data_IF_628811645453
#
_entry.id   IF_628811645453
#
_cell.length_a   1.000
_cell.length_b   1.000
_cell.length_c   1.000
_cell.angle_alpha   90.00
_cell.angle_beta   90.00
_cell.angle_gamma   90.00
#
_symmetry.space_group_name_H-M   'P 1'
#
loop_
_entity.id
_entity.type
_entity.pdbx_description
1 polymer ?
#
# COMPACT_ATOMS: atom_id res chain seq x y z
N UNK A 1 3.03 -1.20 5.32
CA UNK A 1 3.57 -2.74 5.29
C UNK A 1 2.28 -3.89 5.85
N UNK A 2 1.89 -3.06 6.83
CA UNK A 2 1.14 -4.18 7.84
C UNK A 2 -0.44 -4.82 6.73
N UNK A 3 -0.48 -3.50 6.47
CA UNK A 3 -1.54 -3.64 5.23
C UNK A 3 -1.54 -4.78 4.23
N UNK A 4 -0.62 -4.36 4.04
CA UNK A 4 -0.05 -5.27 2.26
C UNK A 4 -0.03 -6.43 2.46
N UNK A 5 0.86 -6.55 4.24
CA UNK A 5 0.86 -8.57 4.06
C UNK A 5 0.06 -9.14 4.94
N UNK A 6 -0.84 -7.99 5.09
CA UNK A 6 -2.41 -8.92 5.96
C UNK A 6 -3.48 -9.34 4.64
N UNK A 7 -3.49 -8.32 3.74
CA UNK A 7 -4.21 -8.39 2.53
C UNK A 7 -3.79 -9.37 1.97
N UNK A 8 -2.18 -9.87 1.53
CA UNK A 8 -1.89 -11.47 1.14
C UNK A 8 -2.05 -12.62 1.93
N UNK A 9 -2.03 -12.83 3.15
CA UNK A 9 -2.72 -13.80 4.07
C UNK A 9 -3.83 -13.70 3.67
N UNK A 10 -5.08 -12.65 3.41
CA UNK A 10 -6.08 -12.69 3.52
C UNK A 10 -6.48 -13.27 2.31
N UNK A 11 -5.69 -12.50 1.19
CA UNK A 11 -6.41 -13.57 0.01
C UNK A 11 -6.02 -14.96 -0.07
N UNK A 12 -4.80 -15.72 0.36
CA UNK A 12 -4.72 -17.10 0.15
C UNK A 12 -5.61 -17.33 1.13
N UNK A 13 -5.76 -17.31 2.16
CA UNK A 13 -7.01 -18.39 2.88
C UNK A 13 -8.77 -17.66 2.53
N UNK A 14 -8.96 -16.60 1.78
CA UNK A 14 -9.91 -16.62 0.73
C UNK A 14 -10.53 -17.31 -0.11
N UNK A 15 -9.34 -17.19 -1.04
CA UNK A 15 -9.06 -17.75 -2.29
C UNK A 15 -8.75 -19.84 -2.13
N UNK A 16 -8.55 -19.90 -1.39
CA UNK A 16 -8.46 -21.29 -0.62
C UNK A 16 -10.07 -21.82 0.25
N UNK A 17 -10.56 -20.77 0.61
CA UNK A 17 -12.37 -20.92 1.06
C UNK A 17 -12.96 -21.04 0.00
N UNK A 18 -13.00 -20.06 -0.60
CA UNK A 18 -14.02 -20.01 -2.13
C UNK A 18 -13.82 -20.81 -2.84
N UNK A 19 -12.26 -21.41 -3.25
CA UNK A 19 -11.87 -22.37 -4.64
C UNK A 19 -12.43 -23.67 -3.56
N UNK A 20 -12.33 -23.93 -2.02
CA UNK A 20 -13.04 -25.30 -1.94
C UNK A 20 -14.70 -25.41 -2.16
N UNK A 21 -15.77 -24.26 -1.91
CA UNK A 21 -16.78 -24.30 -1.26
C UNK A 21 -17.46 -24.09 -2.96
N UNK A 22 -16.90 -23.18 -3.86
CA UNK A 22 -17.11 -23.43 -5.40
C UNK A 22 -16.63 -23.25 -6.30
N UNK A 23 -15.03 -23.79 -6.28
CA UNK A 23 -14.28 -23.79 -7.56
C UNK A 23 -14.50 -25.38 -7.97
N UNK A 24 -14.68 -24.94 -9.69
CA UNK A 24 -14.93 -25.77 -10.63
C UNK A 24 -14.17 -25.96 -11.81
N UNK A 25 -13.82 -24.54 -12.25
CA UNK A 25 -12.51 -24.31 -13.24
C UNK A 25 -11.26 -24.13 -12.79
N UNK A 26 -10.37 -25.08 -12.75
CA UNK A 26 -8.97 -24.72 -13.01
C UNK A 26 -8.20 -23.75 -13.33
N UNK A 27 -7.37 -22.86 -12.65
CA UNK A 27 -6.50 -21.50 -13.13
C UNK A 27 -5.55 -21.70 -13.84
N UNK A 28 -4.74 -22.83 -13.85
CA UNK A 28 -3.62 -23.30 -14.64
C UNK A 28 -3.46 -24.70 -14.55
N UNK A 29 -3.01 -25.36 -15.64
CA UNK A 29 -3.08 -26.81 -16.24
C UNK A 29 -1.48 -27.24 -15.04
N UNK A 30 -1.01 -26.86 -14.64
CA UNK A 30 -0.17 -26.85 -13.66
C UNK A 30 -0.37 -27.02 -12.16
N UNK A 31 -1.48 -26.15 -11.94
CA UNK A 31 -2.06 -26.20 -10.33
C UNK A 31 -3.48 -26.54 -10.60
N UNK A 32 -3.71 -27.64 -10.56
CA UNK A 32 -5.14 -27.63 -10.38
C UNK A 32 -6.19 -27.98 -9.64
N UNK A 33 -5.51 -27.87 -8.37
CA UNK A 33 -6.02 -27.46 -6.89
C UNK A 33 -6.66 -26.00 -6.82
N UNK A 34 -6.09 -25.03 -8.00
CA UNK A 34 -6.24 -24.10 -7.46
C UNK A 34 -7.37 -23.29 -8.80
N UNK A 35 -8.17 -23.38 -8.66
CA UNK A 35 -9.76 -22.43 -9.19
C UNK A 35 -9.96 -20.69 -9.57
N UNK A 36 -10.48 -20.56 -11.01
CA UNK A 36 -10.68 -19.36 -10.72
C UNK A 36 -11.61 -18.84 -10.10
N UNK A 37 -12.44 -19.50 -9.59
CA UNK A 37 -13.24 -19.04 -8.55
C UNK A 37 -13.08 -18.78 -7.42
N UNK A 38 -11.84 -19.75 -6.74
CA UNK A 38 -11.42 -18.97 -5.59
C UNK A 38 -10.36 -17.66 -5.87
N UNK A 39 -9.63 -17.97 -7.21
CA UNK A 39 -8.96 -16.37 -7.32
C UNK A 39 -9.86 -15.49 -7.36
N UNK A 40 -11.28 -15.39 -8.05
CA UNK A 40 -12.12 -13.69 -8.11
C UNK A 40 -12.45 -13.60 -6.54
N UNK A 41 -13.00 -14.73 -5.82
CA UNK A 41 -13.39 -14.69 -4.68
C UNK A 41 -12.66 -14.02 -3.63
N UNK A 42 -11.36 -14.48 -3.81
CA UNK A 42 -10.02 -14.35 -2.88
C UNK A 42 -9.91 -12.86 -2.85
N UNK A 43 -9.87 -12.48 -4.40
CA UNK A 43 -9.72 -11.13 -5.00
C UNK A 43 -10.69 -10.20 -4.42
N UNK A 44 -11.85 -9.95 -4.64
CA UNK A 44 -12.86 -9.34 -4.27
C UNK A 44 -12.66 -9.34 -2.44
N UNK A 45 -13.24 -10.09 -1.90
CA UNK A 45 -12.47 -10.50 -0.33
C UNK A 45 -11.77 -9.67 -0.51
N UNK A 46 -10.58 -9.62 -0.29
CA UNK A 46 -9.27 -8.84 0.00
C UNK A 46 -9.34 -7.30 -0.21
N UNK A 47 -10.04 -7.12 -1.11
CA UNK A 47 -10.59 -5.24 -1.45
C UNK A 47 -11.30 -5.37 -0.44
N UNK A 48 -12.28 -5.46 0.11
CA UNK A 48 -13.41 -5.14 1.02
C UNK A 48 -12.65 -5.07 2.40
N UNK A 49 -11.99 -6.22 2.56
CA UNK A 49 -11.18 -6.00 4.00
C UNK A 49 -9.89 -5.24 3.84
N UNK A 50 -9.29 -4.53 2.97
CA UNK A 50 -8.47 -3.88 3.12
C UNK A 50 -9.23 -2.08 2.64
N UNK A 51 -9.94 -1.98 2.55
CA UNK A 51 -10.97 -0.75 3.08
C UNK A 51 -11.94 -0.64 4.48
N UNK A 52 -11.88 -1.75 5.06
CA UNK A 52 -12.35 -1.91 5.98
C UNK A 52 -11.18 -2.02 7.06
N UNK A 53 -10.15 -2.52 6.73
CA UNK A 53 -9.22 -2.15 8.03
C UNK A 53 -8.35 -1.31 7.83
N UNK A 54 -8.41 0.05 6.68
CA UNK A 54 -8.15 1.07 6.72
C UNK A 54 -8.66 2.49 7.29
N UNK A 55 -10.17 2.03 7.35
CA UNK A 55 -11.21 2.68 8.12
C UNK A 55 -10.93 2.52 9.73
N UNK A 56 -10.43 1.25 10.01
CA UNK A 56 -10.47 0.85 11.33
C UNK A 56 -9.10 1.12 11.95
N UNK A 57 -7.76 1.37 11.06
CA UNK A 57 -6.49 1.99 11.41
C UNK A 57 -6.41 3.52 11.61
N UNK A 58 -7.44 3.86 11.05
CA UNK A 58 -7.75 5.40 10.82
C UNK A 58 -8.18 6.12 12.30
N UNK A 59 -8.51 5.45 13.09
CA UNK A 59 -9.55 5.54 14.33
C UNK A 59 -8.55 5.69 15.37
N UNK A 60 -7.22 5.26 15.14
CA UNK A 60 -5.88 5.35 15.80
C UNK A 60 -5.15 6.46 15.77
N UNK A 61 -5.89 7.22 16.35
CA UNK A 61 -4.70 8.71 16.62
C UNK A 61 -3.03 8.49 16.02
N UNK A 62 -2.74 7.42 16.83
CA UNK A 62 -1.25 7.54 17.54
C UNK A 62 -1.04 7.25 16.19
N UNK A 63 -1.60 6.65 15.02
CA UNK A 63 -0.76 5.89 13.75
C UNK A 63 -1.00 7.11 12.66
N UNK A 64 -1.55 7.79 13.00
CA UNK A 64 -2.45 8.80 11.81
C UNK A 64 -2.01 10.31 12.11
N UNK A 65 -1.35 10.41 12.95
CA UNK A 65 -0.89 11.43 13.32
C UNK A 65 0.80 11.75 13.28
N UNK A 66 0.69 12.62 11.80
CA UNK A 66 2.33 13.22 11.78
C UNK A 66 3.24 13.66 13.31
N UNK A 67 4.55 12.52 13.26
CA UNK A 67 5.35 13.37 14.50
C UNK A 67 6.24 13.78 14.11
N UNK A 68 7.30 14.65 14.04
CA UNK A 68 8.62 15.37 13.44
C UNK A 68 9.52 14.71 14.85
N UNK A 69 9.15 14.48 15.96
CA UNK A 69 10.06 13.95 17.13
C UNK A 69 9.53 12.68 17.55
N UNK A 70 10.03 11.70 17.77
CA UNK A 70 10.07 10.23 18.24
C UNK A 70 9.75 10.36 19.79
N UNK A 71 8.66 10.63 20.40
CA UNK A 71 8.24 10.38 21.96
C UNK A 71 8.21 9.17 21.92
N UNK A 72 8.88 8.20 23.03
CA UNK A 72 8.59 7.03 22.54
C UNK A 72 7.52 6.40 24.08
N UNK A 73 6.50 7.49 24.91
CA UNK A 73 6.05 7.15 25.97
C UNK A 73 4.47 6.79 25.40
N UNK A 74 4.23 5.26 25.38
CA UNK A 74 3.17 4.82 25.14
C UNK A 74 1.81 5.65 25.90
N UNK A 75 0.99 5.91 25.29
CA UNK A 75 -0.70 6.58 25.62
C UNK A 75 -0.54 7.86 25.99
N UNK A 76 0.26 8.97 25.54
CA UNK A 76 -0.23 10.06 26.03
C UNK A 76 -1.18 10.31 24.86
N UNK A 77 -2.11 11.12 25.42
CA UNK A 77 -2.88 11.92 24.72
C UNK A 77 -2.32 13.07 23.70
N UNK A 78 -2.39 12.39 22.12
CA UNK A 78 -1.66 13.49 21.07
C UNK A 78 -3.26 14.42 20.19
N UNK A 79 -2.93 15.79 21.06
CA UNK A 79 -3.39 17.12 20.15
C UNK A 79 -2.73 17.04 18.82
N UNK A 80 -3.35 16.29 17.88
CA UNK A 80 -2.85 16.98 16.48
C UNK A 80 -3.89 16.66 15.69
N UNK A 81 -3.82 17.70 14.89
CA UNK A 81 -4.70 17.21 13.81
C UNK A 81 -4.35 16.01 12.41
N UNK A 82 -5.12 15.00 12.71
CA UNK A 82 -5.21 13.88 11.66
C UNK A 82 -4.73 14.54 9.76
N UNK A 83 -4.02 13.47 9.32
CA UNK A 83 -3.62 13.68 7.84
C UNK A 83 -4.90 13.95 7.04
N UNK A 84 -5.03 14.80 6.09
CA UNK A 84 -6.12 15.20 5.14
C UNK A 84 -6.22 13.88 4.34
N UNK A 85 -5.58 12.71 4.22
CA UNK A 85 -5.44 11.63 3.53
C UNK A 85 -6.11 10.60 4.25
N UNK A 86 -6.86 10.97 5.36
CA UNK A 86 -7.57 9.55 6.29
C UNK A 86 -9.08 10.13 6.21
N UNK A 87 -9.15 11.97 5.59
CA UNK A 87 -10.31 12.49 5.91
C UNK A 87 -11.56 11.86 4.51
N UNK A 88 -12.71 11.60 5.11
CA UNK A 88 -13.65 11.39 3.53
C UNK A 88 -14.13 12.41 2.80
N UNK A 89 -13.92 12.07 1.43
CA UNK A 89 -14.59 12.82 0.52
C UNK A 89 -15.62 11.98 -0.06
N UNK A 90 -16.48 12.59 -0.87
CA UNK A 90 -17.96 12.29 -1.96
C UNK A 90 -16.44 11.94 -2.95
N UNK A 91 -16.56 11.02 -3.54
CA UNK A 91 -15.65 10.49 -4.67
C UNK A 91 -16.92 10.03 -5.69
N UNK A 92 -16.79 10.24 -7.01
CA UNK A 92 -17.49 9.97 -7.70
C UNK A 92 -16.98 8.50 -8.42
N UNK A 93 -17.75 7.54 -8.03
CA UNK A 93 -17.18 5.57 -8.23
C UNK A 93 -18.08 5.19 -9.52
N UNK A 94 -17.39 4.33 -10.55
CA UNK A 94 -18.59 3.56 -11.56
C UNK A 94 -20.16 3.27 -10.90
N UNK A 95 -19.59 2.74 -9.93
CA UNK A 95 -21.11 2.38 -8.90
C UNK A 95 -21.83 3.57 -8.29
N UNK A 96 -21.84 4.27 -7.92
CA UNK A 96 -22.58 5.59 -7.63
C UNK A 96 -21.42 6.62 -6.77
N UNK A 97 -21.70 8.15 -5.97
CA UNK A 97 -20.81 8.63 -4.98
C UNK A 97 -21.14 7.71 -3.60
N UNK A 98 -19.62 7.66 -3.58
CA UNK A 98 -19.23 7.32 -1.99
C UNK A 98 -18.55 7.67 -1.42
N UNK A 99 -18.41 7.90 -0.01
CA UNK A 99 -17.96 8.46 0.80
C UNK A 99 -16.43 7.84 1.21
N UNK A 100 -15.39 8.26 0.42
CA UNK A 100 -14.08 7.38 0.81
C UNK A 100 -12.88 8.54 1.31
N UNK A 101 -12.51 8.10 1.92
CA UNK A 101 -10.82 8.51 2.59
C UNK A 101 -9.80 8.53 0.99
N UNK A 102 -9.19 9.20 0.92
CA UNK A 102 -8.04 8.54 -0.65
C UNK A 102 -7.20 7.71 0.28
N UNK A 103 -6.88 7.35 1.55
CA UNK A 103 -6.26 5.88 1.80
C UNK A 103 -7.10 4.85 1.55
N UNK A 104 -8.22 4.95 1.83
CA UNK A 104 -9.16 3.73 1.32
C UNK A 104 -8.78 3.32 -0.29
N UNK A 105 -8.61 4.25 -1.14
CA UNK A 105 -8.45 4.49 -2.69
C UNK A 105 -7.25 3.87 -2.81
N UNK A 106 -5.92 4.25 -1.99
CA UNK A 106 -4.50 3.55 -1.95
C UNK A 106 -4.85 2.17 -1.51
N UNK A 107 -5.52 2.04 -0.32
CA UNK A 107 -5.36 0.29 0.54
C UNK A 107 -6.33 -0.35 -1.19
N UNK A 108 -7.36 0.01 -1.41
CA UNK A 108 -7.60 -0.77 -2.43
C UNK A 108 -7.31 -0.99 -3.53
N UNK A 109 -6.07 0.03 -4.09
CA UNK A 109 -5.08 -0.47 -5.03
C UNK A 109 -3.90 -1.36 -4.95
N UNK A 110 -3.52 -1.17 -3.33
CA UNK A 110 -2.57 -2.09 -3.49
C UNK A 110 -3.28 -3.54 -2.86
N UNK A 111 -3.90 -3.60 -2.49
CA UNK A 111 -5.60 -5.30 -2.27
C UNK A 111 -4.86 -5.57 -3.72
N UNK A 112 -5.68 -4.61 -4.44
CA UNK A 112 -6.26 -5.44 -5.76
C UNK A 112 -4.58 -5.78 -6.41
N UNK A 113 -3.63 -5.35 -6.65
CA UNK A 113 -2.14 -5.34 -6.68
C UNK A 113 -1.27 -7.00 -6.12
N UNK A 114 -1.71 -7.33 -4.90
CA UNK A 114 -1.62 -7.78 -4.21
C UNK A 114 -2.30 -9.18 -4.69
N UNK A 115 -3.75 -9.05 -4.79
CA UNK A 115 -4.46 -10.28 -5.38
C UNK A 115 -3.90 -11.01 -6.89
N UNK A 116 -3.64 -9.58 -7.99
CA UNK A 116 -3.09 -10.07 -8.72
C UNK A 116 -1.65 -11.14 -8.71
N UNK A 117 -0.67 -10.14 -8.14
CA UNK A 117 0.26 -10.98 -8.15
C UNK A 117 0.98 -11.94 -7.22
N UNK A 118 0.37 -12.10 -5.79
CA UNK A 118 0.34 -13.03 -4.93
C UNK A 118 0.12 -14.43 -5.01
N UNK A 119 -0.87 -14.70 -6.57
CA UNK A 119 -1.04 -16.60 -6.93
C UNK A 119 0.74 -16.36 -7.69
N UNK A 120 0.60 -15.71 -8.72
CA UNK A 120 1.98 -16.02 -9.64
C UNK A 120 3.36 -16.38 -8.14
N UNK A 121 3.66 -15.39 -7.16
CA UNK A 121 4.43 -16.09 -6.82
C UNK A 121 4.35 -17.82 -6.32
N UNK A 122 3.01 -18.43 -6.03
CA UNK A 122 2.90 -19.43 -5.51
C UNK A 122 3.17 -20.34 -6.66
N UNK A 123 2.77 -19.74 -8.07
CA UNK A 123 3.00 -20.70 -9.25
C UNK A 123 4.29 -20.63 -9.32
N UNK A 124 5.21 -19.60 -9.57
CA UNK A 124 6.36 -19.65 -9.91
C UNK A 124 7.23 -20.41 -8.62
N UNK A 125 7.04 -20.46 -7.34
CA UNK A 125 7.27 -21.28 -6.81
C UNK A 125 7.30 -23.24 -6.85
N UNK A 126 6.02 -23.30 -7.25
CA UNK A 126 5.24 -24.36 -8.10
C UNK A 126 6.04 -24.95 -8.82
N UNK A 127 5.81 -24.19 -10.24
CA UNK A 127 6.81 -24.48 -11.10
C UNK A 127 8.59 -24.78 -11.18
N UNK A 128 9.30 -23.99 -10.22
CA UNK A 128 10.91 -24.14 -9.94
C UNK A 128 10.69 -25.23 -9.55
N UNK A 129 10.26 -25.81 -8.40
CA UNK A 129 9.74 -27.57 -7.66
C UNK A 129 9.84 -28.29 -8.39
N UNK A 130 9.22 -28.24 -9.62
CA UNK A 130 8.77 -29.41 -10.27
C UNK A 130 10.08 -29.53 -11.58
N UNK A 131 10.47 -28.45 -12.02
CA UNK A 131 11.48 -27.76 -12.78
C UNK A 131 12.62 -28.71 -12.14
N UNK A 132 13.15 -29.11 -10.74
CA UNK A 132 14.10 -29.36 -10.36
C UNK A 132 14.16 -30.89 -9.57
N UNK A 133 12.50 -31.46 -9.57
CA UNK A 133 12.39 -32.55 -9.59
C UNK A 133 12.29 -32.96 -7.71
N UNK A 134 12.23 -31.39 -7.02
CA UNK A 134 12.03 -31.60 -5.65
C UNK A 134 10.74 -31.20 -5.33
N UNK A 135 10.30 -31.59 -3.78
CA UNK A 135 9.10 -31.63 -3.35
C UNK A 135 8.98 -30.14 -2.70
N UNK A 136 9.47 -29.75 -1.58
CA UNK A 136 9.78 -28.75 -1.01
C UNK A 136 11.16 -28.26 -1.00
N UNK A 137 11.29 -26.25 -0.96
CA UNK A 137 12.97 -25.99 -1.08
C UNK A 137 13.62 -26.62 0.20
N UNK A 138 12.80 -26.99 1.79
CA UNK A 138 13.20 -27.04 2.62
C UNK A 138 12.21 -27.47 3.26
N UNK A 139 12.48 -28.51 4.48
CA UNK A 139 11.98 -29.00 5.71
C UNK A 139 12.33 -28.26 7.20
N UNK A 140 12.27 -26.75 6.46
CA UNK A 140 12.32 -24.75 7.54
C UNK A 140 11.31 -25.73 8.87
N UNK A 141 10.17 -26.37 8.78
CA UNK A 141 9.31 -26.73 9.65
C UNK A 141 8.88 -28.16 9.86
N UNK A 142 8.74 -29.35 10.53
CA UNK A 142 8.56 -30.59 9.91
C UNK A 142 6.58 -30.10 10.26
N UNK A 143 6.05 -30.61 8.67
CA UNK A 143 4.50 -30.54 8.55
C UNK A 143 3.81 -29.57 8.31
N UNK A 144 4.90 -28.37 7.60
CA UNK A 144 3.93 -27.08 7.18
C UNK A 144 4.23 -26.41 5.99
N UNK A 145 5.32 -27.02 5.37
CA UNK A 145 6.42 -26.98 3.88
C UNK A 145 7.21 -25.57 3.87
N UNK A 146 7.85 -25.73 2.93
CA UNK A 146 9.12 -24.41 2.75
C UNK A 146 9.09 -22.92 3.34
N UNK A 147 9.81 -22.35 4.28
CA UNK A 147 9.36 -21.38 4.69
C UNK A 147 9.89 -19.95 3.56
N UNK A 148 10.48 -20.69 2.20
CA UNK A 148 10.48 -19.67 0.90
C UNK A 148 9.37 -19.58 0.17
N UNK A 149 8.53 -20.54 0.35
CA UNK A 149 7.54 -20.80 -0.41
C UNK A 149 6.71 -19.57 0.17
N UNK A 150 6.39 -19.35 1.49
CA UNK A 150 5.74 -18.29 1.74
C UNK A 150 6.23 -16.51 1.86
N UNK A 151 7.49 -16.30 1.91
CA UNK A 151 8.50 -15.56 1.66
C UNK A 151 8.54 -14.81 0.06
N UNK A 152 8.47 -15.64 -0.71
CA UNK A 152 8.49 -15.06 -2.32
C UNK A 152 7.29 -14.27 -2.75
N UNK A 153 6.40 -14.40 -2.06
CA UNK A 153 4.78 -13.72 -2.56
C UNK A 153 5.18 -11.96 -2.02
N UNK A 154 5.80 -12.26 -0.57
CA UNK A 154 5.43 -11.10 0.31
C UNK A 154 6.74 -10.17 0.24
N UNK A 155 7.96 -10.86 -0.57
CA UNK A 155 9.12 -10.30 -1.00
C UNK A 155 8.21 -8.88 -2.14
N UNK A 156 7.96 -9.58 -3.41
CA UNK A 156 7.49 -8.75 -4.42
C UNK A 156 6.44 -7.82 -3.92
N UNK A 157 5.49 -8.13 -3.10
CA UNK A 157 4.50 -7.23 -2.44
C UNK A 157 4.77 -5.89 -1.89
N UNK A 158 6.28 -6.25 -1.13
CA UNK A 158 6.55 -5.44 -0.47
C UNK A 158 7.60 -4.55 -0.86
N UNK A 159 8.50 -5.15 -1.73
CA UNK A 159 9.16 -4.38 -3.00
C UNK A 159 7.89 -3.10 -3.94
N UNK A 160 7.08 -3.80 -4.47
CA UNK A 160 5.89 -2.71 -5.25
C UNK A 160 5.26 -1.65 -4.00
N UNK A 161 4.75 -2.14 -2.77
CA UNK A 161 4.48 -1.15 -1.52
C UNK A 161 5.29 -0.11 -1.39
N UNK A 162 6.31 -0.19 -1.32
CA UNK A 162 7.63 0.53 -1.22
C UNK A 162 7.68 1.71 -2.73
N UNK A 163 8.04 1.04 -3.66
CA UNK A 163 7.68 2.00 -4.82
C UNK A 163 6.44 2.80 -5.17
N UNK A 164 5.37 2.17 -4.74
CA UNK A 164 3.79 2.34 -4.64
C UNK A 164 3.81 4.22 -3.63
N UNK A 165 4.26 3.70 -2.70
CA UNK A 165 4.20 4.83 -1.47
C UNK A 165 5.26 6.08 -2.03
N UNK A 166 6.49 5.35 -2.32
CA UNK A 166 7.22 6.44 -2.58
C UNK A 166 7.15 7.45 -3.75
N UNK A 167 6.30 6.87 -5.07
CA UNK A 167 6.31 7.38 -6.09
C UNK A 167 4.67 7.70 -6.06
N UNK A 168 3.38 7.71 -5.88
CA UNK A 168 2.42 7.81 -5.52
C UNK A 168 2.31 8.91 -4.37
N UNK A 169 2.52 8.21 -3.18
CA UNK A 169 1.65 8.77 -2.09
C UNK A 169 2.74 9.78 -1.54
N UNK A 170 4.08 9.94 -1.66
CA UNK A 170 5.19 10.75 -0.74
C UNK A 170 5.39 11.52 -2.00
N UNK A 171 5.12 11.63 -3.11
CA UNK A 171 5.43 12.59 -4.14
C UNK A 171 6.18 13.67 -3.83
N UNK A 172 4.96 14.57 -3.38
CA UNK A 172 4.94 15.78 -2.67
C UNK A 172 6.10 16.05 -2.00
N UNK A 173 6.13 15.62 -0.53
CA UNK A 173 7.17 15.19 -0.10
C UNK A 173 8.25 15.76 -0.74
N UNK A 174 8.64 15.49 -1.34
CA UNK A 174 10.56 15.17 -1.83
C UNK A 174 10.33 16.09 -3.56
N UNK A 175 9.34 16.45 -3.39
CA UNK A 175 9.65 18.27 -3.97
C UNK A 175 10.12 19.16 -3.44
N UNK A 176 9.56 19.30 -2.52
CA UNK A 176 10.04 21.05 -1.72
C UNK A 176 11.87 20.42 -1.35
N UNK A 177 11.60 19.76 -0.84
CA UNK A 177 13.58 19.04 -0.21
C UNK A 177 14.57 19.29 -1.46
N UNK A 178 14.07 18.85 -2.04
CA UNK A 178 14.57 19.13 -4.37
C UNK A 178 14.97 20.35 -4.62
N UNK A 179 13.30 21.05 -4.57
CA UNK A 179 13.88 22.64 -4.86
C UNK A 179 14.64 23.17 -3.72
N UNK A 180 14.48 23.11 -2.30
CA UNK A 180 16.18 23.47 -2.02
C UNK A 180 16.95 23.33 -2.17
N UNK A 181 17.25 22.12 -2.50
CA UNK A 181 18.82 21.38 -3.11
C UNK A 181 19.36 22.06 -4.10
N UNK A 182 18.02 22.39 -5.39
CA UNK A 182 18.82 23.04 -6.69
C UNK A 182 18.62 24.67 -6.06
N UNK A 183 18.11 24.81 -5.02
CA UNK A 183 18.46 26.26 -4.87
C UNK A 183 19.81 26.62 -4.00
N UNK A 184 20.14 25.61 -3.42
CA UNK A 184 21.30 25.40 -2.69
C UNK A 184 22.57 25.07 -3.67
N UNK A 185 22.25 24.79 -4.95
CA UNK A 185 23.70 24.65 -5.70
C UNK A 185 23.01 25.49 -6.98
N UNK A 186 22.44 26.67 -7.22
CA UNK A 186 22.09 28.27 -7.77
C UNK A 186 23.61 28.66 -7.50
N UNK A 187 23.74 29.83 -8.41
CA UNK A 187 25.03 31.00 -8.09
C UNK A 187 24.56 31.80 -7.05
N UNK A 188 25.01 32.93 -6.30
CA UNK A 188 24.75 33.57 -5.16
C UNK A 188 23.61 34.50 -6.03
N UNK A 189 23.74 34.69 -7.44
CA UNK A 189 23.29 36.10 -7.73
C UNK A 189 22.02 35.42 -8.69
N UNK A 190 21.42 33.89 -8.73
CA UNK A 190 20.57 33.64 -9.20
C UNK A 190 19.21 33.41 -8.05
N UNK A 191 20.33 33.22 -6.31
CA UNK A 191 19.43 32.77 -5.38
C UNK A 191 18.97 33.46 -5.47
N UNK A 192 19.55 34.87 -5.32
CA UNK A 192 18.75 35.92 -4.64
C UNK A 192 17.64 36.68 -5.65
N UNK A 193 17.71 36.50 -6.47
CA UNK A 193 16.88 36.99 -7.66
C UNK A 193 15.70 36.45 -7.06
N UNK A 194 15.32 34.73 -6.55
CA UNK A 194 14.22 33.77 -6.52
C UNK A 194 13.76 34.21 -5.15
N UNK A 195 15.14 34.69 -4.13
CA UNK A 195 14.38 35.22 -2.79
C UNK A 195 13.77 36.65 -2.65
N UNK A 196 14.27 37.52 -3.97
CA UNK A 196 13.32 38.49 -3.89
C UNK A 196 12.18 38.15 -4.40
N UNK A 197 12.00 37.64 -5.56
CA UNK A 197 10.22 36.90 -6.12
C UNK A 197 9.19 36.10 -5.24
N UNK A 198 10.05 35.34 -4.39
CA UNK A 198 9.34 34.60 -3.06
C UNK A 198 8.67 35.84 -2.51
N UNK A 199 9.49 36.49 -1.35
CA UNK A 199 9.51 37.52 -0.83
C UNK A 199 7.95 38.87 -1.51
N UNK A 200 8.26 39.09 -2.65
CA UNK A 200 7.06 40.02 -3.16
C UNK A 200 5.38 38.86 -3.58
N UNK A 201 5.96 37.76 -3.87
CA UNK A 201 4.69 37.05 -3.94
C UNK A 201 3.91 36.58 -2.67
N UNK A 202 4.85 36.58 -1.95
CA UNK A 202 4.63 36.60 0.27
C UNK A 202 3.89 37.59 0.40
N UNK A 203 4.52 38.80 0.16
CA UNK A 203 3.95 40.18 0.54
C UNK A 203 2.60 40.85 -0.13
N UNK A 204 2.39 40.08 -1.31
CA UNK A 204 1.26 40.46 -1.53
C UNK A 204 0.06 39.69 -1.88
N UNK A 205 0.58 38.20 -1.43
CA UNK A 205 -0.62 37.15 -0.69
C UNK A 205 -1.21 37.85 0.54
N UNK A 206 -0.63 38.18 1.13
CA UNK A 206 -1.01 38.72 2.97
C UNK A 206 -1.61 40.31 2.67
N UNK A 207 -1.12 40.45 1.78
CA UNK A 207 -1.85 42.21 1.88
C UNK A 207 -3.31 42.28 1.21
N UNK A 208 -3.63 40.73 0.38
CA UNK A 208 -5.04 40.29 -0.31
C UNK A 208 -6.07 39.77 1.03
N UNK A 209 -5.23 38.93 1.98
CA UNK A 209 -6.46 38.59 2.85
C UNK A 209 -6.52 39.92 3.96
N UNK A 210 -6.56 41.27 3.87
CA UNK A 210 -6.67 42.38 5.15
C UNK A 210 -8.25 42.81 4.73
N UNK A 211 -8.79 42.92 3.54
CA UNK A 211 -9.73 43.05 2.87
C UNK A 211 -11.42 42.49 3.44
#
# INVERSE_FOLDING_TARGET
MILAGGSVAVNDIMAFVFGKAFGRTPLIKLSPSKTVEGFVGGGLSTIIFAVYISDFIAQFKQITCPQNEITLIPFIPLNCTRADIYDKRPMETPFGTMELAPSQVHAAIIALFATLIAPFGGFFASGLKRGLKIKDFSDSIPGHGGFVDRFDCHLVISFFVFVYLTQVVYKNAHGIERIFDYIGKLEEEDRYRIYQQLHTIYGNVTGNNTQ
#
